data_IF_692300939575
#
_entry.id   IF_692300939575
#
_cell.length_a   1.000
_cell.length_b   1.000
_cell.length_c   1.000
_cell.angle_alpha   90.00
_cell.angle_beta   90.00
_cell.angle_gamma   90.00
#
_symmetry.space_group_name_H-M   'P 1'
#
loop_
_entity.id
_entity.type
_entity.pdbx_description
1 polymer ?
#
# COMPACT_ATOMS: atom_id res chain seq x y z
N UNK A 1 -8.80 -16.15 15.63
CA UNK A 1 -7.81 -14.92 15.28
C UNK A 1 -6.22 -15.21 14.88
N UNK A 2 -5.55 -14.35 14.05
CA UNK A 2 -4.20 -14.30 13.95
C UNK A 2 -3.54 -12.82 14.37
N UNK A 3 -2.56 -12.75 15.34
CA UNK A 3 -2.21 -11.90 15.60
C UNK A 3 -1.61 -10.83 14.65
N UNK A 4 -1.97 -9.55 14.55
CA UNK A 4 -2.05 -8.97 13.67
C UNK A 4 -1.01 -7.39 14.26
N UNK A 5 -0.23 -6.61 13.91
CA UNK A 5 0.25 -5.45 14.21
C UNK A 5 0.41 -4.38 13.23
N UNK A 6 0.68 -3.35 13.52
CA UNK A 6 0.84 -1.86 12.52
C UNK A 6 2.02 -1.37 12.75
N UNK A 7 2.93 -1.32 11.94
CA UNK A 7 4.29 -0.65 11.40
C UNK A 7 3.34 0.89 10.56
N UNK A 8 3.99 1.88 11.73
CA UNK A 8 3.31 3.14 11.33
C UNK A 8 2.21 3.44 12.58
N UNK A 9 2.53 4.38 13.65
CA UNK A 9 0.98 4.39 14.02
C UNK A 9 0.33 6.17 14.07
N UNK A 10 1.07 6.77 12.84
CA UNK A 10 0.13 7.67 12.36
C UNK A 10 -1.09 7.99 11.79
N UNK A 11 -1.42 8.98 11.20
CA UNK A 11 -2.94 8.85 10.49
C UNK A 11 -3.14 7.56 9.44
N UNK A 12 -2.43 7.16 8.51
CA UNK A 12 -2.55 6.21 7.81
C UNK A 12 -2.79 4.96 8.57
N UNK A 13 -1.48 4.83 9.64
CA UNK A 13 -1.82 3.85 10.61
C UNK A 13 -3.11 3.39 11.27
N UNK A 14 -3.80 4.40 11.37
CA UNK A 14 -4.89 4.56 12.33
C UNK A 14 -6.04 4.24 11.02
N UNK A 15 -5.75 4.67 9.76
CA UNK A 15 -6.79 4.17 8.68
C UNK A 15 -6.90 2.53 8.79
N UNK A 16 -5.26 2.19 8.56
CA UNK A 16 -5.17 1.01 8.63
C UNK A 16 -6.17 -0.49 9.68
N UNK A 17 -5.90 0.51 10.67
CA UNK A 17 -6.50 0.09 11.80
C UNK A 17 -8.14 -0.37 11.79
N UNK A 18 -8.69 1.60 11.61
CA UNK A 18 -9.85 1.07 11.21
C UNK A 18 -10.29 -0.08 9.93
N UNK A 19 -9.86 -0.24 8.89
CA UNK A 19 -10.12 -1.41 8.09
C UNK A 19 -9.82 -2.53 8.21
N UNK A 20 -9.10 -2.95 9.50
CA UNK A 20 -8.50 -4.79 10.23
C UNK A 20 -9.80 -4.50 11.21
N UNK A 21 -10.37 -3.95 11.42
CA UNK A 21 -11.72 -3.86 12.41
C UNK A 21 -13.04 -4.04 11.44
N UNK A 22 -12.93 -3.31 10.16
CA UNK A 22 -14.35 -3.61 9.34
C UNK A 22 -13.89 -4.80 8.78
N UNK A 23 -12.71 -5.47 8.31
CA UNK A 23 -12.46 -6.28 8.06
C UNK A 23 -13.15 -7.97 8.81
N UNK A 24 -12.92 -7.81 10.31
CA UNK A 24 -13.39 -8.44 11.39
C UNK A 24 -14.68 -8.21 11.11
N UNK A 25 -15.15 -7.15 11.15
CA UNK A 25 -16.86 -7.27 11.38
C UNK A 25 -17.60 -7.60 9.85
N UNK A 26 -17.18 -7.61 8.62
CA UNK A 26 -17.46 -8.13 7.55
C UNK A 26 -17.33 -9.69 7.27
N UNK A 27 -16.87 -10.33 8.29
CA UNK A 27 -16.40 -11.89 8.43
C UNK A 27 -17.11 -12.89 9.12
N UNK A 28 -17.39 -13.69 8.83
CA UNK A 28 -18.59 -14.51 9.63
C UNK A 28 -18.06 -14.63 11.19
N UNK A 29 -16.35 -14.79 11.30
CA UNK A 29 -15.68 -14.87 12.59
C UNK A 29 -14.74 -14.06 12.32
N UNK A 30 -13.91 -13.07 13.58
CA UNK A 30 -12.76 -12.39 13.41
C UNK A 30 -11.58 -12.91 13.04
N UNK A 31 -11.28 -12.15 11.90
CA UNK A 31 -9.75 -13.36 11.08
C UNK A 31 -8.82 -12.45 12.16
N UNK A 32 -8.70 -11.33 12.57
CA UNK A 32 -7.57 -10.15 12.99
C UNK A 32 -7.67 -9.91 14.19
N UNK A 33 -6.75 -10.43 15.40
CA UNK A 33 -6.43 -9.58 16.94
C UNK A 33 -5.18 -8.47 16.57
N UNK A 34 -6.05 -7.48 16.57
CA UNK A 34 -4.73 -6.08 16.63
C UNK A 34 -4.50 -5.95 18.04
N UNK A 35 -2.80 -6.51 18.01
CA UNK A 35 -2.48 -5.81 19.09
C UNK A 35 -1.57 -4.93 19.82
N UNK A 36 -1.52 -4.29 18.21
CA UNK A 36 -1.07 -2.74 18.57
C UNK A 36 -0.19 -2.29 17.71
N UNK A 37 0.90 -1.26 17.58
CA UNK A 37 1.61 -0.48 16.85
C UNK A 37 2.94 -0.13 17.07
N UNK A 38 3.71 -0.87 15.92
CA UNK A 38 5.23 -0.21 15.75
C UNK A 38 5.43 1.11 15.33
N UNK A 39 6.48 1.73 15.89
CA UNK A 39 6.38 3.30 15.29
C UNK A 39 8.19 3.55 16.19
N UNK A 40 9.21 3.86 15.09
CA UNK A 40 10.22 4.69 15.85
C UNK A 40 10.13 5.58 16.66
N UNK A 41 9.37 6.58 15.98
CA UNK A 41 8.90 8.18 16.30
C UNK A 41 8.16 8.46 17.44
N UNK A 42 7.44 6.99 18.36
CA UNK A 42 6.47 6.89 19.29
C UNK A 42 7.45 6.10 20.47
N UNK A 43 6.64 7.00 21.46
CA UNK A 43 7.27 6.29 22.75
C UNK A 43 6.20 5.00 23.24
N UNK A 44 7.54 3.86 23.69
CA UNK A 44 6.92 2.51 24.13
C UNK A 44 6.26 2.34 24.84
N UNK A 45 5.08 1.93 24.95
CA UNK A 45 3.99 1.96 26.39
C UNK A 45 2.98 3.20 26.14
N UNK A 46 3.08 4.05 25.03
CA UNK A 46 2.27 5.22 24.84
C UNK A 46 1.13 4.42 23.94
N UNK A 47 -0.15 5.10 24.06
CA UNK A 47 -1.29 4.71 22.96
C UNK A 47 -1.75 5.59 22.20
N UNK A 48 -2.41 4.86 21.43
CA UNK A 48 -3.43 5.99 20.37
C UNK A 48 -4.62 5.09 20.56
N UNK A 49 -5.83 5.85 19.86
CA UNK A 49 -7.43 5.38 19.98
C UNK A 49 -7.06 4.22 19.74
N UNK A 50 -6.64 3.15 19.21
CA UNK A 50 -6.81 1.91 18.49
C UNK A 50 -5.91 0.63 19.31
N UNK A 51 -4.93 1.26 20.26
CA UNK A 51 -3.92 0.33 20.42
C UNK A 51 -2.35 0.93 21.31
N UNK A 52 -2.00 -0.31 21.48
CA UNK A 52 -0.17 0.54 22.25
C UNK A 52 0.21 0.44 21.64
N UNK A 53 1.51 1.45 21.47
CA UNK A 53 2.39 1.31 21.06
C UNK A 53 4.07 0.00 22.11
N UNK A 54 3.83 -0.70 20.60
CA UNK A 54 4.63 -2.06 21.19
C UNK A 54 6.10 -2.02 21.31
N UNK A 55 6.64 -0.53 20.53
CA UNK A 55 8.04 -0.13 20.18
C UNK A 55 8.44 0.28 19.20
N UNK A 56 9.80 -0.23 18.70
CA UNK A 56 10.43 0.08 16.96
C UNK A 56 10.65 -0.78 16.49
N UNK A 57 11.46 -0.65 15.65
CA UNK A 57 12.13 -1.65 14.65
C UNK A 57 12.90 -2.85 15.58
N UNK A 58 13.59 -2.05 16.64
CA UNK A 58 14.19 -3.59 17.55
C UNK A 58 13.44 -4.50 18.48
N UNK A 59 11.99 -3.76 18.85
CA UNK A 59 11.19 -4.87 19.22
C UNK A 59 10.70 -5.64 18.16
N UNK A 60 10.74 -5.42 17.14
CA UNK A 60 9.99 -6.07 16.16
C UNK A 60 10.84 -7.29 15.29
N UNK A 61 12.25 -6.84 15.89
CA UNK A 61 13.26 -8.15 15.39
C UNK A 61 13.48 -8.94 16.32
N UNK A 62 13.32 -8.57 17.82
CA UNK A 62 13.21 -8.95 19.04
C UNK A 62 11.67 -9.66 19.41
N UNK A 63 10.73 -9.95 18.41
CA UNK A 63 9.60 -10.63 18.95
C UNK A 63 9.24 -12.17 18.97
N UNK A 64 8.94 -12.55 19.52
CA UNK A 64 9.30 -14.23 19.86
C UNK A 64 8.55 -15.05 19.17
N UNK A 65 7.12 -14.13 19.21
CA UNK A 65 5.58 -14.99 18.74
C UNK A 65 5.57 -15.40 17.17
N UNK A 66 4.44 -16.04 16.74
CA UNK A 66 4.65 -15.54 15.13
C UNK A 66 3.56 -14.24 15.55
N UNK A 67 3.37 -13.64 14.08
CA UNK A 67 3.68 -12.33 14.30
C UNK A 67 2.73 -11.48 12.44
N UNK A 68 1.72 -10.96 12.11
CA UNK A 68 1.78 -10.79 11.10
C UNK A 68 1.87 -9.26 10.82
N UNK A 69 2.41 -8.14 10.53
CA UNK A 69 2.48 -6.64 10.28
C UNK A 69 2.29 -6.41 8.97
N UNK A 70 1.54 -5.49 9.50
CA UNK A 70 1.14 -4.68 7.98
C UNK A 70 2.21 -3.08 8.12
N UNK A 71 2.63 -2.91 7.18
CA UNK A 71 3.15 -2.10 6.75
C UNK A 71 2.87 -0.50 6.68
N UNK A 72 2.11 0.33 7.40
CA UNK A 72 1.34 1.56 7.40
C UNK A 72 2.81 2.82 6.89
N UNK A 73 3.22 2.77 6.21
CA UNK A 73 4.07 3.90 5.75
C UNK A 73 4.06 4.02 3.94
N UNK A 74 3.64 5.32 3.48
CA UNK A 74 3.28 6.06 2.46
C UNK A 74 4.26 5.82 1.95
N UNK A 75 5.23 6.34 2.35
CA UNK A 75 6.39 6.57 1.59
C UNK A 75 7.30 5.33 0.77
N UNK A 76 7.88 5.04 -0.51
CA UNK A 76 8.19 3.87 -1.10
C UNK A 76 9.24 3.82 -0.51
N UNK A 77 10.26 4.61 -1.04
CA UNK A 77 11.57 4.49 -0.40
C UNK A 77 11.56 4.10 0.93
N UNK A 78 10.93 4.99 1.72
CA UNK A 78 10.96 4.22 3.37
C UNK A 78 10.61 2.98 3.76
N UNK A 79 9.69 2.67 3.15
CA UNK A 79 8.28 1.04 2.71
C UNK A 79 9.34 0.35 2.46
N UNK A 80 10.08 0.13 1.41
CA UNK A 80 10.96 -1.02 1.14
C UNK A 80 12.13 -1.28 1.75
N UNK A 81 12.71 0.44 2.51
CA UNK A 81 13.75 -0.03 3.53
C UNK A 81 13.71 -0.67 4.37
N UNK A 82 12.33 -0.23 5.22
CA UNK A 82 11.56 -1.26 6.39
C UNK A 82 11.67 -2.19 6.43
N UNK A 83 11.08 -2.89 5.15
CA UNK A 83 10.57 -4.58 4.94
C UNK A 83 12.05 -4.80 4.75
N UNK A 84 12.61 -4.34 4.48
CA UNK A 84 14.33 -5.35 4.25
C UNK A 84 14.80 -5.36 6.08
N UNK A 85 14.51 -4.28 6.30
CA UNK A 85 15.03 -4.27 8.07
C UNK A 85 14.71 -5.27 8.73
N UNK A 86 13.35 -5.82 8.48
CA UNK A 86 12.67 -6.76 9.51
C UNK A 86 13.35 -8.04 8.92
N UNK A 87 14.18 -8.91 9.95
CA UNK A 87 14.32 -9.81 9.38
C UNK A 87 13.93 -11.13 10.24
N UNK A 88 13.24 -11.13 11.34
CA UNK A 88 12.55 -11.60 12.03
C UNK A 88 11.81 -12.62 11.71
N UNK A 89 12.00 -14.07 11.58
CA UNK A 89 11.79 -15.28 10.79
C UNK A 89 9.89 -15.37 11.43
N UNK A 90 9.87 -14.82 13.02
CA UNK A 90 8.31 -15.31 13.05
C UNK A 90 7.26 -14.07 12.69
N UNK A 91 8.06 -13.08 11.99
CA UNK A 91 7.35 -11.90 11.05
C UNK A 91 6.17 -12.71 9.70
N UNK A 92 5.35 -12.25 9.53
CA UNK A 92 4.59 -12.61 8.31
C UNK A 92 4.07 -11.08 7.92
N UNK A 93 3.96 -10.48 6.47
CA UNK A 93 3.42 -9.61 5.43
C UNK A 93 2.34 -10.28 5.13
N UNK A 94 1.17 -9.91 5.70
CA UNK A 94 -0.63 -10.41 4.68
C UNK A 94 -0.79 -9.03 3.73
N UNK A 95 -1.16 -9.90 2.67
CA UNK A 95 -1.51 -8.65 2.18
C UNK A 95 -3.59 -8.24 2.59
N UNK A 96 -3.57 -7.35 3.19
CA UNK A 96 -4.74 -7.09 3.69
C UNK A 96 -5.66 -6.26 2.51
N UNK A 97 -6.81 -6.68 2.52
CA UNK A 97 -8.19 -6.36 1.60
C UNK A 97 -9.24 -5.53 1.95
N UNK A 98 -9.62 -3.99 2.27
CA UNK A 98 -11.00 -3.74 2.64
C UNK A 98 -12.02 -4.40 1.97
N UNK A 99 -12.84 -5.13 2.35
CA UNK A 99 -14.31 -5.98 1.91
C UNK A 99 -14.96 -5.81 0.86
N UNK A 100 -15.01 -4.01 0.72
CA UNK A 100 -15.64 -3.58 -0.54
C UNK A 100 -14.82 -3.62 -1.47
N UNK A 101 -13.60 -4.20 -1.80
CA UNK A 101 -12.15 -4.43 -3.15
C UNK A 101 -13.32 -4.77 -3.57
N UNK A 102 -13.49 -4.48 -5.42
CA UNK A 102 -14.25 -4.14 -6.31
C UNK A 102 -13.64 -5.64 -7.33
N UNK A 103 -14.07 -6.61 -7.84
CA UNK A 103 -13.21 -7.10 -9.35
C UNK A 103 -13.85 -7.38 -10.33
N UNK A 104 -13.42 -7.22 -11.52
CA UNK A 104 -14.59 -7.59 -12.55
C UNK A 104 -14.23 -9.11 -12.87
N UNK A 105 -12.65 -9.60 -12.56
CA UNK A 105 -12.97 -11.24 -12.82
C UNK A 105 -11.88 -11.32 -11.93
N UNK A 106 -12.22 -11.96 -10.44
CA UNK A 106 -11.08 -12.32 -9.22
C UNK A 106 -10.18 -13.19 -9.42
N UNK A 107 -10.50 -14.27 -10.46
CA UNK A 107 -9.64 -15.36 -10.83
C UNK A 107 -8.63 -15.33 -11.50
N UNK A 108 -8.99 -14.18 -12.35
CA UNK A 108 -7.54 -13.00 -13.07
C UNK A 108 -6.78 -12.31 -12.53
N UNK A 109 -7.03 -12.10 -11.33
CA UNK A 109 -6.26 -11.10 -11.01
C UNK A 109 -5.33 -12.20 -9.79
N UNK A 110 -3.81 -11.55 -10.06
CA UNK A 110 -3.12 -11.89 -8.57
C UNK A 110 -2.52 -10.32 -7.37
N UNK A 111 -2.01 -11.05 -6.57
CA UNK A 111 -1.48 -9.89 -5.35
C UNK A 111 -0.48 -10.25 -4.91
N UNK A 112 0.86 -9.60 -4.60
CA UNK A 112 1.59 -9.89 -3.82
C UNK A 112 1.25 -10.00 -2.40
N UNK A 113 2.92 -10.19 -1.57
CA UNK A 113 2.40 -10.16 -0.20
C UNK A 113 2.87 -8.67 0.05
N UNK A 114 2.06 -8.22 1.18
CA UNK A 114 2.22 -7.41 2.51
C UNK A 114 1.58 -5.78 1.75
N UNK A 115 0.85 -6.05 0.75
CA UNK A 115 0.36 -4.98 0.08
C UNK A 115 -1.28 -4.65 1.31
N UNK A 116 -1.43 -3.25 0.86
CA UNK A 116 -2.68 -2.86 1.52
C UNK A 116 -3.67 -2.03 0.88
N UNK A 117 -4.69 -2.30 0.59
CA UNK A 117 -5.68 -2.20 -0.65
C UNK A 117 -6.99 -2.00 0.25
N UNK A 118 -7.11 -0.60 0.51
CA UNK A 118 -8.06 0.35 1.13
C UNK A 118 -9.81 0.18 0.19
N UNK A 119 -10.70 0.79 0.71
CA UNK A 119 -12.16 0.75 0.61
C UNK A 119 -12.10 1.17 -0.88
N UNK A 120 -13.02 1.13 -1.57
CA UNK A 120 -13.76 1.38 -2.58
C UNK A 120 -12.70 0.96 -3.68
N UNK A 121 -11.67 0.45 -3.81
CA UNK A 121 -10.87 0.22 -5.19
C UNK A 121 -11.37 -1.08 -5.93
N UNK A 122 -11.37 -0.45 -7.38
CA UNK A 122 -11.50 -1.48 -8.05
C UNK A 122 -10.44 -2.37 -9.17
N UNK A 123 -10.10 -3.48 -9.43
CA UNK A 123 -9.42 -3.93 -9.81
C UNK A 123 -9.86 -4.63 -11.49
N UNK A 124 -9.72 -4.15 -12.47
CA UNK A 124 -10.17 -5.38 -13.23
C UNK A 124 -9.75 -6.62 -13.82
N UNK A 125 -10.34 -7.27 -14.73
CA UNK A 125 -9.39 -8.37 -15.28
C UNK A 125 -7.81 -8.60 -15.70
N UNK A 126 -7.31 -9.49 -15.25
CA UNK A 126 -5.95 -10.01 -15.85
C UNK A 126 -4.70 -9.07 -14.89
N UNK A 127 -5.32 -8.16 -13.86
CA UNK A 127 -4.20 -7.16 -13.06
C UNK A 127 -3.45 -8.34 -12.30
N UNK A 128 -2.13 -7.74 -12.44
CA UNK A 128 -0.86 -8.36 -10.88
C UNK A 128 -0.45 -7.15 -10.56
N UNK A 129 -0.38 -7.76 -9.04
CA UNK A 129 0.20 -6.39 -8.48
C UNK A 129 1.14 -7.12 -7.39
N UNK A 130 2.71 -6.48 -7.70
CA UNK A 130 4.00 -7.26 -6.66
C UNK A 130 3.47 -7.16 -5.43
N UNK A 131 4.57 -6.97 -4.52
CA UNK A 131 4.35 -6.67 -3.33
C UNK A 131 4.92 -5.29 -2.64
N UNK A 132 4.45 -5.21 -1.57
CA UNK A 132 4.44 -4.31 -0.65
C UNK A 132 3.84 -2.82 -1.46
N UNK A 133 2.77 -2.91 -2.51
CA UNK A 133 1.70 -1.73 -2.98
C UNK A 133 0.90 -1.56 -1.90
N UNK A 134 0.57 0.16 -1.88
CA UNK A 134 -0.32 0.36 -0.86
C UNK A 134 -1.28 1.38 -2.49
N UNK A 135 -2.69 1.02 -2.15
CA UNK A 135 -3.89 1.75 -2.73
C UNK A 135 -4.45 2.09 -2.03
N UNK A 136 -4.83 3.11 -1.98
CA UNK A 136 -5.30 4.15 -1.31
C UNK A 136 -6.82 3.99 -1.32
N UNK A 137 -8.19 4.54 -0.75
CA UNK A 137 -9.67 4.70 -1.23
C UNK A 137 -9.53 5.19 -2.52
N UNK A 138 -10.71 4.01 -2.94
CA UNK A 138 -11.33 4.21 -4.65
C UNK A 138 -10.41 4.49 -5.81
N UNK A 139 -9.12 3.82 -5.72
CA UNK A 139 -8.25 3.57 -6.71
C UNK A 139 -8.46 2.74 -7.50
N UNK A 140 -9.00 2.87 -9.03
CA UNK A 140 -9.40 2.20 -9.67
C UNK A 140 -7.94 1.67 -10.99
N UNK A 141 -7.78 0.46 -10.97
CA UNK A 141 -7.32 -0.11 -12.30
C UNK A 141 -7.58 -1.14 -13.69
N UNK A 142 -7.57 -0.75 -14.40
CA UNK A 142 -7.62 -1.09 -15.83
C UNK A 142 -7.28 -2.87 -16.42
N UNK A 143 -7.67 -3.31 -17.33
CA UNK A 143 -7.23 -4.27 -17.55
C UNK A 143 -5.61 -4.62 -17.90
N UNK A 144 -5.47 -5.88 -17.65
CA UNK A 144 -4.29 -6.15 -18.04
C UNK A 144 -2.72 -5.21 -17.30
N UNK A 145 -3.53 -4.39 -16.57
CA UNK A 145 -2.07 -3.86 -15.94
C UNK A 145 -1.29 -4.68 -14.46
N UNK A 146 0.25 -4.00 -14.99
CA UNK A 146 0.87 -5.02 -14.57
C UNK A 146 1.89 -3.90 -13.49
N UNK A 147 2.19 -3.93 -12.07
CA UNK A 147 2.01 -3.55 -11.09
C UNK A 147 3.52 -3.83 -10.21
N UNK A 148 4.55 -3.02 -10.47
CA UNK A 148 5.53 -4.33 -9.79
C UNK A 148 5.53 -3.82 -7.87
N UNK A 149 6.51 -3.52 -7.09
CA UNK A 149 6.19 -3.54 -6.13
C UNK A 149 6.75 -2.60 -5.29
N UNK A 150 6.33 -1.77 -3.60
CA UNK A 150 6.93 -0.91 -2.84
C UNK A 150 5.90 0.39 -3.94
N UNK A 151 4.86 0.70 -4.62
CA UNK A 151 4.18 1.97 -5.32
C UNK A 151 3.38 2.18 -4.07
N UNK A 152 2.98 3.27 -3.68
CA UNK A 152 2.28 3.94 -3.20
C UNK A 152 0.97 4.72 -4.58
N UNK A 153 0.42 4.52 -4.30
CA UNK A 153 -1.41 4.88 -5.22
C UNK A 153 -1.95 6.11 -4.31
N UNK A 154 -2.02 7.27 -4.29
CA UNK A 154 -3.11 8.09 -2.89
C UNK A 154 -4.46 8.35 -4.15
N UNK A 155 -5.51 8.46 -2.69
CA UNK A 155 -7.12 8.18 -2.57
C UNK A 155 -6.99 8.93 -4.66
N UNK A 156 -8.09 8.14 -5.00
CA UNK A 156 -8.45 8.24 -6.33
C UNK A 156 -7.94 8.54 -7.52
N UNK A 157 -6.39 7.67 -7.50
CA UNK A 157 -5.17 7.17 -8.65
C UNK A 157 -6.81 6.75 -9.90
N UNK A 158 -6.46 6.83 -10.86
CA UNK A 158 -6.92 5.60 -12.44
C UNK A 158 -5.24 5.36 -12.89
N UNK A 159 -5.49 3.57 -13.00
CA UNK A 159 -4.25 3.61 -14.20
C UNK A 159 -5.53 2.62 -15.11
N UNK A 160 -5.38 3.53 -16.39
CA UNK A 160 -6.10 3.01 -17.61
C UNK A 160 -5.18 1.50 -18.30
N UNK A 161 -5.83 0.34 -19.01
CA UNK A 161 -5.58 -0.44 -19.73
C UNK A 161 -4.38 -0.59 -20.09
N UNK A 162 -3.44 -2.11 -19.99
CA UNK A 162 -1.90 -2.37 -20.26
C UNK A 162 -1.22 -0.95 -19.61
N UNK A 163 -1.59 -0.80 -18.64
CA UNK A 163 -0.17 0.18 -17.97
C UNK A 163 0.28 -0.99 -17.66
N UNK A 164 2.41 -0.54 -17.65
CA UNK A 164 2.84 -1.51 -16.96
C UNK A 164 3.97 -0.54 -15.89
N UNK A 165 3.66 -0.81 -14.25
CA UNK A 165 4.15 0.18 -13.41
C UNK A 165 5.74 -0.62 -13.04
N UNK A 166 7.11 -0.12 -12.36
CA UNK A 166 7.64 -0.45 -12.36
C UNK A 166 7.58 -0.32 -10.28
N UNK A 167 9.13 -0.35 -10.29
CA UNK A 167 8.75 -0.32 -8.53
C UNK A 167 9.03 1.44 -7.94
N UNK A 168 8.71 1.43 -6.45
CA UNK A 168 8.59 2.53 -5.98
C UNK A 168 9.07 4.27 -6.29
N UNK A 169 7.18 4.12 -6.97
CA UNK A 169 6.55 4.79 -7.73
C UNK A 169 5.41 5.77 -6.73
N UNK A 170 5.87 6.76 -6.70
CA UNK A 170 4.35 7.58 -6.09
C UNK A 170 3.25 8.18 -6.67
N UNK A 171 2.18 8.49 -6.77
CA UNK A 171 1.06 8.62 -7.31
C UNK A 171 0.27 9.40 -6.86
N UNK A 172 -0.11 11.17 -7.15
CA UNK A 172 -0.43 11.98 -5.85
C UNK A 172 -2.33 11.47 -6.27
N UNK A 173 -3.00 11.83 -5.20
CA UNK A 173 -4.30 12.34 -5.16
C UNK A 173 -5.02 12.39 -6.83
N UNK A 174 -5.60 11.68 -7.11
CA UNK A 174 -6.79 12.00 -8.60
C UNK A 174 -5.79 12.23 -9.74
N UNK A 175 -4.77 11.67 -9.79
CA UNK A 175 -3.79 11.56 -10.56
C UNK A 175 -4.35 10.11 -11.17
N UNK A 176 -3.70 10.60 -13.29
CA UNK A 176 -4.16 9.24 -13.86
C UNK A 176 -2.75 9.21 -14.92
N UNK A 177 -2.98 7.91 -15.29
CA UNK A 177 -1.81 7.34 -16.17
C UNK A 177 -2.89 6.68 -17.48
N UNK A 178 -2.43 7.10 -18.55
CA UNK A 178 -3.44 6.83 -19.72
C UNK A 178 -2.81 5.34 -20.27
N UNK A 179 -3.40 4.88 -20.79
CA UNK A 179 -3.41 3.34 -21.44
C UNK A 179 -2.11 2.67 -21.79
N UNK A 180 -1.45 1.84 -21.76
CA UNK A 180 -0.44 1.39 -22.48
C UNK A 180 0.86 1.76 -22.03
N UNK A 181 0.78 2.73 -21.39
CA UNK A 181 2.33 3.53 -20.84
C UNK A 181 3.04 2.13 -20.10
N UNK A 182 4.21 2.73 -20.29
CA UNK A 182 5.35 1.80 -18.98
C UNK A 182 5.79 2.92 -18.05
N UNK A 183 5.50 3.12 -17.00
CA UNK A 183 5.77 3.81 -15.63
C UNK A 183 7.32 2.85 -15.06
N UNK A 184 8.53 3.42 -15.17
CA UNK A 184 9.77 2.66 -15.10
C UNK A 184 9.75 2.72 -13.23
N UNK A 185 11.01 3.45 -12.71
CA UNK A 185 11.07 3.17 -10.78
C UNK A 185 11.40 4.52 -10.87
N UNK A 186 10.67 4.64 -9.41
CA UNK A 186 10.90 6.02 -8.87
C UNK A 186 10.71 7.24 -8.90
N UNK A 187 9.33 6.74 -9.89
CA UNK A 187 8.31 7.94 -10.42
C UNK A 187 7.49 8.93 -9.75
N UNK A 188 7.33 9.78 -9.53
CA UNK A 188 6.36 10.95 -8.90
C UNK A 188 5.89 11.36 -9.78
N UNK A 189 4.39 11.09 -9.44
CA UNK A 189 3.41 12.04 -10.54
C UNK A 189 2.24 12.88 -9.55
N UNK A 190 2.39 14.31 -9.43
CA UNK A 190 1.52 15.07 -8.44
C UNK A 190 0.45 15.00 -8.17
N UNK A 191 -0.28 15.42 -7.70
CA UNK A 191 -1.65 15.62 -7.33
C UNK A 191 -2.62 16.20 -8.94
N UNK A 192 -3.61 15.23 -9.17
CA UNK A 192 -4.18 15.83 -10.23
C UNK A 192 -3.65 15.81 -11.53
N UNK A 193 -2.89 15.16 -11.69
CA UNK A 193 -1.90 14.94 -12.81
C UNK A 193 -1.99 14.04 -13.87
N UNK A 194 -2.38 14.44 -15.36
CA UNK A 194 -2.73 13.53 -16.17
C UNK A 194 -0.84 12.52 -16.98
N UNK A 195 -0.80 11.80 -16.48
CA UNK A 195 0.54 11.33 -17.34
C UNK A 195 0.32 10.60 -18.90
N UNK A 196 0.46 11.07 -19.44
CA UNK A 196 -0.01 10.88 -21.42
C UNK A 196 0.84 10.28 -22.04
N UNK A 197 2.19 10.61 -21.89
CA UNK A 197 3.64 10.12 -21.91
C UNK A 197 4.45 8.81 -20.92
N UNK A 198 5.69 8.43 -21.78
CA UNK A 198 6.02 7.44 -20.62
C UNK A 198 7.43 8.47 -19.80
N UNK A 199 7.22 8.28 -18.79
CA UNK A 199 8.15 9.08 -18.05
C UNK A 199 9.52 8.29 -17.60
N UNK A 200 10.85 9.21 -17.18
CA UNK A 200 12.07 9.17 -17.37
C UNK A 200 11.58 8.80 -15.41
N UNK A 201 13.01 7.87 -15.02
CA UNK A 201 12.70 7.20 -13.74
C UNK A 201 13.29 7.89 -12.59
N UNK A 202 13.19 7.98 -11.63
CA UNK A 202 13.63 9.01 -10.51
C UNK A 202 12.78 10.33 -10.80
N UNK A 203 12.09 10.45 -11.57
CA UNK A 203 11.53 12.05 -12.25
C UNK A 203 10.04 12.18 -11.82
N UNK A 204 10.29 13.80 -11.40
CA UNK A 204 8.79 14.07 -10.92
C UNK A 204 7.77 14.61 -11.95
N UNK A 205 6.84 14.19 -12.02
CA UNK A 205 5.90 15.01 -13.30
C UNK A 205 4.69 15.47 -13.09
N UNK A 206 4.39 16.43 -13.10
CA UNK A 206 2.62 17.27 -12.77
C UNK A 206 2.21 17.97 -13.73
N UNK A 207 0.78 18.18 -14.09
CA UNK A 207 0.33 19.33 -14.80
C UNK A 207 -1.07 17.96 -15.58
N UNK A 208 -2.03 18.97 -16.57
CA UNK A 208 -2.23 17.77 -17.66
C UNK A 208 -2.09 18.96 -19.02
N UNK A 209 -1.51 18.29 -19.21
CA UNK A 209 -0.54 16.63 -19.61
C UNK A 209 0.58 16.81 -18.50
N UNK A 210 1.06 15.85 -17.87
CA UNK A 210 1.76 16.08 -16.77
C UNK A 210 2.84 16.69 -17.85
N UNK A 211 4.09 17.38 -16.88
CA UNK A 211 5.38 17.67 -17.56
C UNK A 211 6.45 17.45 -16.76
N UNK A 212 7.27 16.88 -16.72
CA UNK A 212 8.80 16.85 -16.28
C UNK A 212 8.87 18.20 -14.94
N UNK A 213 8.82 18.09 -14.06
CA UNK A 213 9.06 19.21 -12.43
C UNK A 213 10.54 19.00 -12.01
N UNK A 214 11.04 20.07 -11.97
CA UNK A 214 12.38 20.12 -11.21
C UNK A 214 12.25 21.01 -10.47
N UNK A 215 12.78 20.98 -9.29
CA UNK A 215 12.58 21.85 -8.01
C UNK A 215 14.10 22.33 -7.82
#
# INVERSE_FOLDING_TARGET
MKDIAIYGAGGFGREVACMIKHINESADEPIWNLVGFFDDGKEKGSRNEYGPILGGLDEVNAWTQPLCIVLAIATPRILKHLSMCIINENIQFPTICAPDLSYADKSSVTLGKGNIIQRNCTLSCNVKIGDFNILNGSDVFGHDVQVGSYNTFMPAVRISGEVKIGEQNFFGVNSCVLQQLKVGTGVTLGAGSVLMTKPKDGCHYIGVPAKLFRF
#
